data_IF_781896159424
#
_entry.id   IF_781896159424
#
_cell.length_a   1.000
_cell.length_b   1.000
_cell.length_c   1.000
_cell.angle_alpha   90.00
_cell.angle_beta   90.00
_cell.angle_gamma   90.00
#
_symmetry.space_group_name_H-M   'P 1'
#
loop_
_entity.id
_entity.type
_entity.pdbx_description
1 polymer ?
#
# COMPACT_ATOMS: atom_id res chain seq x y z
N UNK A 1 24.21 -7.42 5.55
CA UNK A 1 23.71 -6.00 4.83
C UNK A 1 21.78 -6.44 4.16
N UNK A 2 21.02 -5.74 4.74
CA UNK A 2 19.40 -6.79 4.70
C UNK A 2 19.25 -5.66 3.43
N UNK A 3 19.33 -6.32 2.34
CA UNK A 3 18.84 -5.06 1.40
C UNK A 3 17.11 -4.09 1.33
N UNK A 4 17.58 -3.28 1.65
CA UNK A 4 16.10 -2.57 2.15
C UNK A 4 15.22 -2.77 0.80
N UNK A 5 14.55 -3.72 0.09
CA UNK A 5 13.70 -4.00 -1.05
C UNK A 5 12.02 -3.42 -0.78
N UNK A 6 12.35 -1.92 -0.35
CA UNK A 6 11.42 -0.95 -0.65
C UNK A 6 10.22 -0.94 -1.80
N UNK A 7 10.80 -1.24 -2.77
CA UNK A 7 10.48 -1.10 -4.07
C UNK A 7 9.17 -1.96 -3.94
N UNK A 8 8.57 -2.76 -2.71
CA UNK A 8 7.68 -3.86 -2.64
C UNK A 8 6.41 -3.43 -1.87
N UNK A 9 6.68 -2.75 -1.05
CA UNK A 9 5.79 -2.03 -0.06
C UNK A 9 5.78 -0.44 -0.12
N UNK A 10 4.14 -0.07 0.37
CA UNK A 10 3.49 1.15 0.99
C UNK A 10 3.45 0.98 2.58
N UNK A 11 3.74 2.26 2.77
CA UNK A 11 3.37 2.35 3.87
C UNK A 11 1.93 2.51 4.18
N UNK A 12 1.28 2.87 5.42
CA UNK A 12 -0.46 3.05 5.21
C UNK A 12 -1.01 4.15 4.47
N UNK A 13 -0.26 5.24 4.69
CA UNK A 13 -0.70 6.77 4.57
C UNK A 13 -0.44 6.53 3.05
N UNK A 14 0.80 6.45 2.37
CA UNK A 14 0.96 5.76 1.20
C UNK A 14 0.29 5.20 0.43
N UNK A 15 -0.54 3.75 0.87
CA UNK A 15 -1.46 3.40 0.29
C UNK A 15 -2.53 4.27 0.50
N UNK A 16 -3.24 4.99 1.35
CA UNK A 16 -4.16 6.04 1.54
C UNK A 16 -4.23 6.80 0.32
N UNK A 17 -3.23 7.35 0.43
CA UNK A 17 -3.22 8.13 -0.98
C UNK A 17 -3.33 7.68 -2.41
N UNK A 18 -2.51 6.83 -2.70
CA UNK A 18 -2.95 5.97 -3.35
C UNK A 18 -4.76 5.88 -4.40
N UNK A 19 -5.19 5.17 -2.91
CA UNK A 19 -6.45 4.67 -2.77
C UNK A 19 -7.39 6.06 -2.83
N UNK A 20 -7.20 6.98 -2.31
CA UNK A 20 -7.73 8.90 -2.73
C UNK A 20 -7.80 8.97 -3.70
N UNK A 21 -6.85 8.80 -4.82
CA UNK A 21 -6.58 9.37 -6.20
C UNK A 21 -7.65 8.46 -6.94
N UNK A 22 -8.28 7.15 -6.22
CA UNK A 22 -9.40 6.51 -6.86
C UNK A 22 -10.95 6.37 -6.13
N UNK A 23 -11.16 7.40 -5.27
CA UNK A 23 -11.91 7.60 -4.27
C UNK A 23 -12.40 6.69 -3.92
N UNK A 24 -11.37 6.07 -3.41
CA UNK A 24 -12.04 4.44 -2.63
C UNK A 24 -11.89 4.78 -0.92
N UNK A 25 -10.65 5.12 -0.46
CA UNK A 25 -10.31 5.68 0.57
C UNK A 25 -9.44 6.68 0.91
N UNK A 26 -9.89 7.20 2.15
CA UNK A 26 -9.01 9.22 2.52
C UNK A 26 -8.39 8.72 3.65
N UNK A 27 -8.69 7.66 4.39
CA UNK A 27 -7.82 7.57 5.51
C UNK A 27 -6.92 6.08 6.06
N UNK A 28 -6.19 6.61 6.85
CA UNK A 28 -5.05 5.12 7.34
C UNK A 28 -6.39 4.00 8.10
N UNK A 29 -7.28 4.48 8.46
CA UNK A 29 -8.20 3.81 9.22
C UNK A 29 -8.78 2.48 8.22
N UNK A 30 -8.81 3.81 7.27
CA UNK A 30 -9.78 2.94 6.02
C UNK A 30 -9.07 2.02 4.80
N UNK A 31 -7.88 2.08 4.86
CA UNK A 31 -6.62 1.11 4.69
C UNK A 31 -6.19 0.08 5.39
N UNK A 32 -6.84 0.11 6.47
CA UNK A 32 -6.30 -1.05 7.97
C UNK A 32 -8.00 -1.87 7.79
N UNK A 33 -8.92 -1.59 7.77
CA UNK A 33 -10.33 -2.24 7.31
C UNK A 33 -10.36 -2.77 5.90
N UNK A 34 -8.95 -2.27 4.79
CA UNK A 34 -9.16 -3.59 3.73
C UNK A 34 -8.10 -4.56 4.49
N UNK A 35 -7.57 -4.37 4.73
CA UNK A 35 -6.42 -5.21 4.99
C UNK A 35 -7.10 -6.09 6.25
N UNK A 36 -8.05 -5.97 7.12
CA UNK A 36 -8.96 -6.62 7.78
C UNK A 36 -9.76 -7.25 7.48
N UNK A 37 -10.05 -6.82 6.02
CA UNK A 37 -11.55 -7.74 5.67
C UNK A 37 -10.32 -8.44 4.09
N UNK A 38 -9.60 -8.70 4.41
CA UNK A 38 -8.47 -9.66 3.34
C UNK A 38 -8.21 -9.05 1.64
N UNK A 39 -9.06 -7.77 1.49
CA UNK A 39 -8.85 -7.13 0.37
C UNK A 39 -7.64 -6.46 -0.21
N UNK A 40 -6.79 -6.61 0.88
CA UNK A 40 -5.38 -6.07 1.00
C UNK A 40 -4.51 -6.89 1.87
N UNK A 41 -3.08 -7.08 1.42
CA UNK A 41 -2.01 -7.63 1.87
C UNK A 41 -1.39 -6.72 2.59
N UNK A 42 -1.01 -7.49 4.08
CA UNK A 42 0.00 -6.20 4.20
C UNK A 42 0.42 -7.28 5.29
N UNK A 43 2.75 -6.91 5.46
CA UNK A 43 3.44 -7.27 6.01
C UNK A 43 3.87 -6.78 6.90
N UNK A 44 4.18 -7.09 8.04
CA UNK A 44 4.85 -6.34 9.27
C UNK A 44 6.14 -5.99 8.99
N UNK A 45 6.34 -4.32 9.31
CA UNK A 45 7.60 -3.79 9.19
C UNK A 45 8.96 -4.67 9.97
N UNK A 46 10.05 -3.73 9.81
CA UNK A 46 11.12 -4.84 10.57
C UNK A 46 11.01 -4.28 11.78
N UNK A 47 11.43 -5.16 12.63
CA UNK A 47 11.43 -5.18 14.24
C UNK A 47 11.72 -3.48 14.49
N UNK A 48 12.99 -3.06 14.02
CA UNK A 48 13.66 -1.80 14.47
C UNK A 48 12.68 -0.62 14.08
N UNK A 49 11.62 -0.42 13.01
CA UNK A 49 11.12 0.43 12.60
C UNK A 49 9.72 0.22 13.17
N UNK A 50 9.31 -0.43 14.03
CA UNK A 50 8.19 -0.55 14.73
C UNK A 50 8.05 0.14 15.53
N UNK A 51 8.95 0.65 16.39
CA UNK A 51 8.71 0.94 17.85
C UNK A 51 8.58 2.82 17.84
N UNK A 52 8.72 3.63 16.66
CA UNK A 52 8.62 4.68 16.39
C UNK A 52 7.20 4.87 15.30
N UNK A 53 7.15 3.72 14.26
CA UNK A 53 5.80 4.23 13.25
C UNK A 53 4.58 3.94 14.04
N UNK A 54 3.76 4.57 13.48
CA UNK A 54 2.57 4.36 14.20
C UNK A 54 1.14 3.35 13.81
N UNK A 55 1.61 2.87 13.11
CA UNK A 55 1.83 1.22 12.46
C UNK A 55 2.60 0.53 12.26
N UNK A 56 2.47 -0.82 12.24
CA UNK A 56 3.45 -1.56 12.51
C UNK A 56 4.06 -2.69 11.21
N UNK A 57 2.65 -1.72 10.25
CA UNK A 57 2.27 -2.80 8.79
C UNK A 57 3.14 -1.82 7.78
N UNK A 58 3.26 -2.73 6.74
CA UNK A 58 3.32 -2.20 5.43
C UNK A 58 2.60 -3.14 4.55
N UNK A 59 1.78 -2.35 3.62
CA UNK A 59 0.76 -2.98 2.33
C UNK A 59 1.63 -3.18 1.23
N UNK A 60 1.46 -4.76 0.70
CA UNK A 60 1.98 -4.83 -0.74
C UNK A 60 1.09 -4.19 -1.57
N UNK A 61 2.46 -3.97 -2.50
CA UNK A 61 2.07 -2.83 -3.96
C UNK A 61 1.52 -3.56 -4.83
N UNK A 62 1.49 -5.23 -5.14
CA UNK A 62 1.15 -6.45 -5.96
C UNK A 62 -0.11 -6.34 -5.61
N UNK A 63 -0.50 -6.68 -4.15
CA UNK A 63 -2.06 -6.81 -3.94
C UNK A 63 -2.65 -5.75 -4.00
N UNK A 64 -2.01 -4.33 -3.67
CA UNK A 64 -2.48 -2.94 -3.82
C UNK A 64 -3.06 -3.14 -5.44
N UNK A 65 -2.47 -3.25 -6.20
CA UNK A 65 -2.25 -2.90 -8.04
C UNK A 65 -3.54 -4.72 -8.26
N UNK A 66 -3.35 -5.39 -7.77
CA UNK A 66 -4.36 -6.40 -8.14
C UNK A 66 -5.85 -5.78 -7.67
N UNK A 67 -6.08 -5.01 -6.04
CA UNK A 67 -7.45 -4.43 -5.78
C UNK A 67 -8.02 -3.43 -6.92
N UNK A 68 -7.14 -2.98 -7.28
CA UNK A 68 -7.48 -1.85 -8.19
C UNK A 68 -7.91 -2.46 -9.51
N UNK A 69 -6.75 -3.44 -9.63
CA UNK A 69 -7.27 -4.16 -11.67
C UNK A 69 -8.88 -4.83 -11.25
N UNK A 70 -8.88 -5.59 -9.96
CA UNK A 70 -10.13 -6.01 -9.80
C UNK A 70 -11.60 -4.85 -9.68
N UNK A 71 -11.01 -3.59 -9.52
CA UNK A 71 -12.19 -2.82 -9.86
C UNK A 71 -12.10 -1.88 -11.29
N UNK A 72 -11.35 -2.64 -11.63
CA UNK A 72 -11.58 -2.30 -13.34
C UNK A 72 -10.62 -0.83 -13.85
N UNK A 73 -9.87 -0.55 -13.05
CA UNK A 73 -8.81 0.35 -13.18
C UNK A 73 -7.88 0.13 -14.42
N UNK A 74 -6.92 0.53 -14.90
CA UNK A 74 -6.02 0.51 -16.27
C UNK A 74 -4.61 0.59 -15.26
N UNK A 75 -4.08 0.12 -16.12
CA UNK A 75 -2.41 -0.20 -16.05
C UNK A 75 -2.13 1.80 -15.93
N UNK A 76 -2.13 1.97 -16.91
CA UNK A 76 -1.67 3.59 -16.93
C UNK A 76 -2.22 4.35 -15.78
N UNK A 77 -3.70 4.30 -15.23
CA UNK A 77 -4.20 5.09 -14.14
C UNK A 77 -3.38 4.70 -12.22
N UNK A 78 -3.50 3.27 -12.80
CA UNK A 78 -2.55 2.35 -11.70
C UNK A 78 -1.26 2.91 -11.58
N UNK A 79 -0.52 3.05 -12.43
CA UNK A 79 1.31 3.97 -12.45
C UNK A 79 1.05 5.17 -12.17
N UNK A 80 0.32 5.77 -12.97
CA UNK A 80 0.25 7.58 -12.21
C UNK A 80 -0.28 7.79 -11.07
N UNK A 81 -1.36 6.90 -10.30
CA UNK A 81 -1.37 6.76 -8.75
C UNK A 81 -0.56 6.45 -7.84
N UNK A 82 0.60 5.35 -7.71
CA UNK A 82 1.82 4.98 -7.31
C UNK A 82 2.86 6.38 -7.11
N UNK A 83 3.41 6.66 -5.99
CA UNK A 83 4.75 7.12 -5.61
C UNK A 83 6.01 6.87 -6.61
N UNK A 84 6.68 7.79 -6.60
CA UNK A 84 7.92 8.06 -7.53
C UNK A 84 8.74 6.86 -7.19
N UNK A 85 9.86 6.23 -8.12
CA UNK A 85 10.66 5.21 -7.93
C UNK A 85 10.02 4.04 -7.32
N UNK A 86 8.53 3.35 -7.73
CA UNK A 86 8.33 2.35 -7.69
C UNK A 86 8.69 1.58 -9.38
N UNK A 87 9.20 0.82 -9.03
CA UNK A 87 9.47 -0.10 -9.97
C UNK A 87 8.67 -1.44 -9.52
N UNK A 88 7.39 -1.53 -11.28
CA UNK A 88 6.30 -2.92 -10.91
C UNK A 88 7.05 -4.37 -11.37
#
# INVERSE_FOLDING_TARGET
MTIKNLSHTLTLEQAARVLEKFRIVFTVEGVKTKIQLQQLTAISKPYEDRRYSGYPYLVLISSLVDYLKDKGYTDEDIMDALPDGIEI
#
